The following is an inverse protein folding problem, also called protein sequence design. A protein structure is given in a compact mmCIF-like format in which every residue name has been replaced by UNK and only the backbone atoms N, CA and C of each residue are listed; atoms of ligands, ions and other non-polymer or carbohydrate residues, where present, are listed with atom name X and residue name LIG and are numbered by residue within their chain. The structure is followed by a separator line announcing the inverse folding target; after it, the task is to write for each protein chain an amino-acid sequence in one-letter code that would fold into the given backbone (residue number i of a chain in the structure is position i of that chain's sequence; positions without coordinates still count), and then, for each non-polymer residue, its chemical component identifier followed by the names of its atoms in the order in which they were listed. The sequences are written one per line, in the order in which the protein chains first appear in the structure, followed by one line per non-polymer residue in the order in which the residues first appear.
data_IF_074612895644
#
_entry.id   IF_074612895644
#
_cell.length_a   1.000
_cell.length_b   1.000
_cell.length_c   1.000
_cell.angle_alpha   90.00
_cell.angle_beta   90.00
_cell.angle_gamma   90.00
#
_symmetry.space_group_name_H-M   'P 1'
#
loop_
_entity.id
_entity.type
_entity.pdbx_description
1 polymer ?
#
# COMPACT_ATOMS: atom_id res chain seq x y z
N UNK A 1 48.28 1.26 -0.09
CA UNK A 1 47.99 2.40 1.43
C UNK A 1 47.50 3.27 1.83
N UNK A 2 46.43 3.49 2.38
CA UNK A 2 46.27 4.19 4.16
C UNK A 2 45.06 3.91 4.26
N UNK A 3 45.45 3.25 6.02
CA UNK A 3 44.36 2.86 6.79
C UNK A 3 43.91 4.07 7.72
N UNK A 4 42.67 4.10 7.53
CA UNK A 4 42.22 5.64 8.30
C UNK A 4 41.20 4.48 9.33
N UNK A 5 41.67 4.50 10.34
CA UNK A 5 41.00 3.81 12.07
C UNK A 5 40.13 5.14 12.33
N UNK A 6 39.04 4.86 12.04
CA UNK A 6 37.70 5.58 13.18
C UNK A 6 37.46 5.04 14.61
N UNK A 7 37.66 5.73 15.56
CA UNK A 7 37.72 5.48 17.24
C UNK A 7 36.78 6.01 17.49
N UNK A 8 35.77 4.47 17.74
CA UNK A 8 34.54 4.87 18.62
C UNK A 8 35.08 5.20 20.41
N UNK A 9 34.98 6.35 20.72
CA UNK A 9 34.22 6.84 21.70
C UNK A 9 33.05 6.72 22.53
N UNK A 10 33.26 6.12 23.52
CA UNK A 10 32.60 5.05 24.63
C UNK A 10 32.26 6.59 25.20
N UNK A 11 31.36 7.25 25.86
CA UNK A 11 30.76 7.72 26.55
C UNK A 11 29.53 7.35 27.96
N UNK A 12 30.29 6.58 28.58
CA UNK A 12 29.31 6.37 29.50
C UNK A 12 29.15 7.35 30.53
N UNK A 13 27.75 7.77 31.11
CA UNK A 13 27.38 8.80 31.89
C UNK A 13 25.57 8.09 31.97
N UNK A 14 25.20 7.63 32.88
CA UNK A 14 24.28 7.15 33.48
C UNK A 14 23.36 8.71 35.00
N UNK A 15 22.84 8.89 34.21
CA UNK A 15 21.88 9.72 35.43
C UNK A 15 20.54 9.23 36.15
N UNK A 16 19.89 9.45 36.68
CA UNK A 16 18.36 8.69 37.28
C UNK A 16 17.40 9.49 36.81
N UNK A 17 16.33 8.91 36.27
CA UNK A 17 15.33 8.90 36.27
C UNK A 17 14.42 10.96 35.68
N UNK A 18 13.76 10.55 35.25
CA UNK A 18 12.36 10.99 34.58
C UNK A 18 11.70 9.73 33.68
N UNK A 19 10.39 9.76 34.01
CA UNK A 19 9.00 9.24 33.28
C UNK A 19 8.35 9.99 32.61
N UNK A 20 9.03 10.73 31.52
CA UNK A 20 8.12 11.63 30.47
C UNK A 20 7.62 10.41 29.70
N UNK A 21 6.51 10.82 30.07
CA UNK A 21 4.99 10.06 28.67
C UNK A 21 5.61 10.44 27.48
N UNK A 22 5.61 9.61 26.74
CA UNK A 22 5.92 9.44 24.98
C UNK A 22 5.03 10.58 24.60
N UNK A 23 3.88 11.53 25.02
CA UNK A 23 2.67 12.26 24.82
C UNK A 23 3.48 13.69 24.45
N UNK A 24 4.99 13.86 24.73
CA UNK A 24 5.49 15.32 24.76
C UNK A 24 6.03 15.77 23.57
N UNK A 25 5.85 14.73 22.02
CA UNK A 25 6.97 15.11 21.43
C UNK A 25 5.88 15.41 20.34
N UNK A 26 4.63 15.40 20.38
CA UNK A 26 3.68 15.53 19.32
C UNK A 26 3.17 16.89 20.00
N UNK A 27 3.48 17.90 20.41
CA UNK A 27 2.79 19.13 21.03
C UNK A 27 3.05 20.62 20.09
N UNK A 28 3.64 20.04 19.09
CA UNK A 28 4.27 21.78 17.97
C UNK A 28 3.04 21.38 16.75
N UNK A 29 3.45 22.80 16.03
CA UNK A 29 2.25 22.80 15.03
C UNK A 29 2.44 21.93 13.61
N UNK A 30 3.83 20.77 13.93
CA UNK A 30 4.14 20.00 13.15
C UNK A 30 3.34 18.59 13.20
N UNK A 31 2.71 18.66 14.29
CA UNK A 31 1.14 17.31 15.06
C UNK A 31 0.67 16.53 13.56
N UNK A 32 0.79 16.99 12.04
CA UNK A 32 0.39 16.34 10.91
C UNK A 32 1.28 14.74 11.13
N UNK A 33 2.35 14.74 11.23
CA UNK A 33 3.40 14.01 11.45
C UNK A 33 2.84 12.88 12.62
N UNK A 34 2.69 13.04 13.49
CA UNK A 34 1.73 12.36 14.60
C UNK A 34 0.55 11.48 14.73
N UNK A 35 0.63 10.15 14.98
CA UNK A 35 -0.12 9.25 14.76
C UNK A 35 -0.84 9.26 16.83
N UNK A 36 -1.72 8.80 16.82
CA UNK A 36 -2.12 8.88 18.46
C UNK A 36 -1.64 7.45 18.51
N UNK A 37 -0.74 6.85 19.68
CA UNK A 37 -0.79 6.16 19.94
C UNK A 37 -1.78 5.55 20.89
N UNK A 38 -2.27 3.61 21.00
CA UNK A 38 -3.34 3.44 21.14
C UNK A 38 -4.92 3.62 21.00
N UNK A 39 -4.91 4.20 19.73
CA UNK A 39 -6.30 5.12 19.39
C UNK A 39 -6.15 4.32 17.79
N UNK A 40 -7.83 3.85 18.02
CA UNK A 40 -8.22 3.47 16.63
C UNK A 40 -8.88 4.83 16.11
N UNK A 41 -8.15 5.21 14.80
CA UNK A 41 -8.58 6.07 13.45
C UNK A 41 -9.60 5.49 12.98
N UNK A 42 -10.78 6.55 12.44
CA UNK A 42 -12.02 5.76 11.71
C UNK A 42 -11.90 7.05 10.55
N UNK A 43 -12.02 6.75 9.66
CA UNK A 43 -12.48 7.86 8.04
C UNK A 43 -13.22 7.08 6.92
N UNK A 44 -13.72 7.84 6.17
CA UNK A 44 -14.13 7.19 5.18
C UNK A 44 -14.30 8.46 3.97
N UNK A 45 -13.51 8.43 2.79
CA UNK A 45 -13.49 9.16 2.01
C UNK A 45 -15.07 8.63 0.54
N UNK A 46 -15.61 9.87 0.42
CA UNK A 46 -17.15 9.72 -0.90
C UNK A 46 -16.10 10.71 -1.58
N UNK A 47 -16.59 9.89 -2.46
CA UNK A 47 -16.24 10.69 -4.42
C UNK A 47 -16.23 10.35 -5.70
N UNK A 48 -15.81 10.16 -6.33
CA UNK A 48 -15.92 9.46 -7.87
C UNK A 48 -14.52 9.28 -8.15
N UNK A 49 -14.22 7.69 -8.52
CA UNK A 49 -12.91 7.42 -9.44
C UNK A 49 -13.31 6.22 -9.71
N UNK A 50 -12.03 5.36 -10.15
CA UNK A 50 -12.48 4.66 -11.20
C UNK A 50 -10.53 3.40 -11.18
N UNK A 51 -10.59 2.27 -11.03
CA UNK A 51 -9.53 1.56 -11.14
C UNK A 51 -9.42 0.84 -12.46
N UNK A 52 -9.01 0.79 -13.78
CA UNK A 52 -9.33 0.38 -14.55
C UNK A 52 -9.18 -1.46 -14.56
N UNK A 53 -9.40 -2.62 -14.74
CA UNK A 53 -9.27 -4.21 -14.92
C UNK A 53 -8.70 -4.21 -15.93
N UNK A 54 -7.30 -4.65 -16.02
CA UNK A 54 -6.30 -5.62 -16.83
C UNK A 54 -6.83 -6.91 -17.39
N UNK A 55 -8.15 -7.46 -16.72
CA UNK A 55 -8.01 -8.77 -17.30
C UNK A 55 -9.10 -8.47 -18.88
N UNK A 56 -9.33 -9.76 -19.67
CA UNK A 56 -10.06 -9.66 -20.59
C UNK A 56 -11.45 -9.85 -20.25
N UNK A 57 -12.35 -9.16 -20.29
CA UNK A 57 -13.52 -8.81 -19.99
C UNK A 57 -13.54 -8.15 -18.66
N UNK A 58 -12.52 -7.89 -18.03
CA UNK A 58 -12.76 -6.99 -16.91
C UNK A 58 -13.47 -5.91 -16.66
N UNK A 59 -14.75 -6.04 -15.98
CA UNK A 59 -15.26 -4.75 -15.63
C UNK A 59 -14.22 -3.65 -14.66
N UNK A 60 -14.20 -2.45 -15.26
CA UNK A 60 -13.46 -1.72 -14.16
C UNK A 60 -13.89 -1.26 -12.75
N UNK A 61 -13.18 -0.57 -12.00
CA UNK A 61 -13.96 -1.41 -10.79
C UNK A 61 -13.83 0.46 -9.67
N UNK A 62 -15.60 0.87 -9.65
CA UNK A 62 -15.42 2.11 -9.59
C UNK A 62 -14.70 2.66 -7.98
N UNK A 63 -14.36 3.99 -7.64
CA UNK A 63 -14.10 4.09 -6.38
C UNK A 63 -15.03 5.14 -5.76
N UNK A 64 -16.47 5.17 -4.88
CA UNK A 64 -17.33 5.99 -4.49
C UNK A 64 -17.14 5.97 -2.70
N UNK A 65 -17.04 5.21 -2.38
CA UNK A 65 -16.59 5.40 -0.95
C UNK A 65 -15.27 4.28 -0.45
N UNK A 66 -14.80 4.46 0.42
CA UNK A 66 -13.57 4.47 0.89
C UNK A 66 -13.27 4.54 2.86
N UNK A 67 -13.63 3.33 2.98
CA UNK A 67 -13.49 3.43 4.51
C UNK A 67 -11.61 2.99 4.53
N UNK A 68 -11.62 3.53 5.74
CA UNK A 68 -10.09 3.71 6.08
C UNK A 68 -10.02 3.26 8.19
N UNK A 69 -9.60 1.91 8.53
CA UNK A 69 -9.40 1.76 9.77
C UNK A 69 -8.14 2.01 10.26
N UNK A 70 -7.62 2.59 11.00
CA UNK A 70 -6.32 2.11 11.59
C UNK A 70 -6.29 2.49 13.25
N UNK A 71 -5.01 1.60 13.77
CA UNK A 71 -4.74 1.50 14.86
C UNK A 71 -3.27 1.14 15.44
N UNK A 72 -2.69 1.99 15.59
CA UNK A 72 -1.29 1.64 16.25
C UNK A 72 -0.99 1.59 17.76
N UNK A 73 -0.73 0.69 18.41
CA UNK A 73 -0.33 0.27 19.82
C UNK A 73 1.14 0.90 19.90
N UNK A 74 1.84 0.45 20.96
CA UNK A 74 3.48 0.14 21.44
C UNK A 74 3.93 -0.18 19.92
N UNK A 75 3.93 -1.41 19.74
CA UNK A 75 4.48 -2.29 18.56
C UNK A 75 3.66 -2.72 17.76
N UNK A 76 2.62 -3.06 17.82
CA UNK A 76 1.64 -3.63 17.04
C UNK A 76 0.74 -2.80 16.23
N UNK A 77 0.76 -2.60 14.84
CA UNK A 77 -0.27 -1.97 14.67
C UNK A 77 -1.09 -2.54 13.11
N UNK A 78 -2.26 -2.46 12.87
CA UNK A 78 -3.30 -2.62 11.97
C UNK A 78 -3.38 -1.19 11.12
N UNK A 79 -3.19 -1.20 10.02
CA UNK A 79 -3.76 -0.32 9.25
C UNK A 79 -4.82 -0.57 7.94
N UNK A 80 -5.47 -0.52 7.77
CA UNK A 80 -6.78 -1.55 6.74
C UNK A 80 -6.93 -2.73 6.85
N UNK A 81 -6.22 -3.47 5.82
CA UNK A 81 -6.18 -4.58 5.80
C UNK A 81 -4.46 -5.52 6.32
N UNK A 82 -3.49 -4.30 6.59
CA UNK A 82 -2.27 -4.70 6.75
C UNK A 82 -1.86 -4.84 8.47
N UNK A 83 -1.37 -6.16 8.68
CA UNK A 83 -1.31 -6.02 10.29
C UNK A 83 0.51 -5.94 10.35
N UNK A 84 1.06 -5.49 11.29
CA UNK A 84 2.27 -5.35 11.50
C UNK A 84 2.72 -5.45 12.81
N UNK A 85 3.89 -5.66 13.54
CA UNK A 85 4.77 -5.66 14.40
C UNK A 85 6.00 -4.53 14.54
N UNK A 86 5.84 -3.39 15.02
CA UNK A 86 7.23 -2.69 14.96
C UNK A 86 8.56 -3.45 15.52
N UNK A 87 9.70 -3.84 15.16
CA UNK A 87 10.50 -4.35 15.88
C UNK A 87 11.91 -3.85 16.35
N UNK A 88 11.90 -2.39 15.27
CA UNK A 88 12.84 -1.32 15.83
C UNK A 88 12.17 0.13 15.35
N UNK A 89 12.46 0.77 15.69
CA UNK A 89 12.08 2.29 15.31
C UNK A 89 12.82 3.72 16.19
N UNK A 90 13.10 4.25 14.77
CA UNK A 90 13.74 5.60 15.16
C UNK A 90 13.09 6.84 14.24
N UNK A 91 13.04 8.11 14.33
CA UNK A 91 13.18 9.01 13.65
C UNK A 91 13.47 9.32 12.24
N UNK A 92 14.40 8.44 11.43
CA UNK A 92 14.61 8.04 10.21
C UNK A 92 14.12 7.11 9.77
N UNK A 93 14.10 5.61 10.47
CA UNK A 93 13.97 4.66 9.96
C UNK A 93 13.12 3.51 11.37
N UNK A 94 12.31 2.75 10.31
CA UNK A 94 11.40 1.28 11.11
C UNK A 94 11.98 0.22 10.59
N UNK A 95 11.70 -0.76 11.28
CA UNK A 95 11.69 -2.11 10.58
C UNK A 95 10.25 -2.92 11.20
N UNK A 96 9.94 -3.16 10.66
CA UNK A 96 8.07 -4.17 10.78
C UNK A 96 8.67 -5.47 10.16
N UNK A 97 7.53 -6.53 11.19
CA UNK A 97 7.10 -7.84 10.11
C UNK A 97 5.33 -7.19 10.30
N UNK A 98 5.34 -7.57 9.22
CA UNK A 98 3.86 -7.29 8.28
C UNK A 98 3.42 -8.30 7.54
N UNK A 99 1.79 -8.64 7.80
CA UNK A 99 1.02 -9.24 7.11
C UNK A 99 0.18 -8.50 6.12
N UNK A 100 0.47 -8.73 4.85
CA UNK A 100 -0.42 -7.65 3.91
C UNK A 100 -1.07 -8.72 2.76
N UNK A 101 -2.53 -8.44 2.20
CA UNK A 101 -2.93 -9.13 1.56
C UNK A 101 -2.53 -9.11 -0.21
N UNK A 102 -2.63 -10.36 -0.86
CA UNK A 102 -1.87 -10.47 -2.17
C UNK A 102 -3.30 -9.43 -2.81
N UNK A 103 -2.50 -8.32 -3.58
CA UNK A 103 -3.83 -6.94 -4.02
C UNK A 103 -3.97 -8.02 -5.43
N UNK A 104 -3.50 -8.56 -6.33
CA UNK A 104 -3.39 -9.48 -7.65
C UNK A 104 -5.49 -9.70 -8.04
N UNK A 105 -5.76 -10.08 -6.79
CA UNK A 105 -7.30 -10.73 -6.33
C UNK A 105 -8.20 -9.78 -7.06
N UNK A 106 -8.43 -7.89 -6.34
CA UNK A 106 -9.20 -7.49 -6.93
C UNK A 106 -9.72 -7.29 -8.39
N UNK A 107 -8.75 -7.74 -9.22
CA UNK A 107 -9.06 -7.76 -10.99
C UNK A 107 -10.08 -8.82 -10.92
N UNK A 108 -10.11 -9.94 -10.48
CA UNK A 108 -10.74 -11.06 -10.39
C UNK A 108 -12.16 -11.01 -9.79
N UNK A 109 -12.50 -10.45 -8.85
CA UNK A 109 -13.65 -10.33 -7.92
C UNK A 109 -13.96 -8.51 -7.68
N UNK A 110 -14.90 -7.96 -8.13
CA UNK A 110 -15.36 -6.85 -8.30
C UNK A 110 -15.87 -6.26 -7.48
N UNK A 111 -16.29 -7.10 -6.20
CA UNK A 111 -17.03 -7.25 -4.93
C UNK A 111 -16.19 -7.56 -3.91
N UNK A 112 -14.93 -7.83 -4.16
CA UNK A 112 -13.63 -8.49 -3.44
C UNK A 112 -13.63 -7.01 -2.17
N UNK A 113 -13.21 -7.56 -0.65
CA UNK A 113 -13.04 -6.23 0.61
C UNK A 113 -11.77 -5.57 0.09
N UNK A 114 -10.50 -6.40 -0.18
CA UNK A 114 -9.63 -5.57 -0.85
C UNK A 114 -9.36 -4.10 -2.16
N UNK A 115 -11.13 -4.11 -2.89
CA UNK A 115 -11.23 -3.36 -3.49
C UNK A 115 -11.71 -2.16 -2.59
N UNK A 116 -12.23 -2.43 -1.32
CA UNK A 116 -12.59 -1.67 -0.51
C UNK A 116 -11.37 -0.71 0.61
N UNK A 117 -10.55 -1.33 0.58
CA UNK A 117 -9.20 -0.81 1.41
C UNK A 117 -8.10 -0.78 -0.03
N UNK A 118 -7.64 0.28 -0.13
CA UNK A 118 -6.79 0.60 -1.23
C UNK A 118 -5.40 1.26 -0.08
N UNK A 119 -4.49 0.55 -0.01
CA UNK A 119 -3.05 1.10 0.65
C UNK A 119 -2.58 1.30 -0.08
N UNK A 120 -1.91 2.30 0.05
CA UNK A 120 -0.85 3.31 -0.81
C UNK A 120 0.20 2.99 -0.46
N UNK A 121 1.26 2.55 -0.79
CA UNK A 121 2.54 2.38 -0.62
C UNK A 121 2.78 3.59 -0.26
N UNK A 122 3.59 3.85 1.09
CA UNK A 122 3.80 5.33 1.83
C UNK A 122 2.93 5.72 1.81
N UNK A 123 2.82 5.77 3.86
CA UNK A 123 1.72 6.06 4.81
C UNK A 123 1.88 7.82 4.87
N UNK A 124 1.12 8.18 4.51
CA UNK A 124 0.54 9.86 3.98
C UNK A 124 -0.98 9.22 4.64
N UNK A 125 -1.71 8.77 5.61
CA UNK A 125 -2.85 8.67 6.13
C UNK A 125 -3.78 8.52 5.43
N UNK A 126 -3.73 8.59 3.85
CA UNK A 126 -5.09 8.70 2.75
C UNK A 126 -5.48 7.29 2.09
N UNK A 127 -5.76 6.37 2.76
CA UNK A 127 -6.33 5.13 2.53
C UNK A 127 -7.87 5.19 1.56
N UNK A 128 -7.88 4.61 0.54
CA UNK A 128 -9.34 4.53 -0.58
C UNK A 128 -9.39 3.15 -0.80
N UNK A 129 -11.41 3.04 -0.84
CA UNK A 129 -11.50 2.01 -1.80
C UNK A 129 -13.12 2.26 -2.47
N UNK A 130 -13.76 1.99 -3.26
CA UNK A 130 -14.84 0.75 -2.94
C UNK A 130 -15.79 0.37 -4.27
N UNK A 131 -16.62 -0.09 -4.09
CA UNK A 131 -17.30 -0.46 -5.28
C UNK A 131 -19.03 0.02 -5.06
N UNK A 132 -19.84 0.27 -5.98
CA UNK A 132 -21.13 0.05 -5.76
C UNK A 132 -22.24 -1.25 -6.86
N UNK A 133 -22.94 -2.12 -7.11
CA UNK A 133 -23.28 -3.06 -7.61
C UNK A 133 -24.29 -2.74 -8.74
N UNK A 134 -23.77 -3.25 -10.49
CA UNK A 134 -25.18 -3.64 -10.98
C UNK A 134 -24.44 -3.79 -12.10
N UNK A 135 -24.29 -4.52 -12.97
CA UNK A 135 -25.22 -4.95 -14.33
C UNK A 135 -24.70 -5.92 -15.07
N UNK A 136 -25.16 -7.21 -15.57
CA UNK A 136 -24.70 -8.37 -15.83
C UNK A 136 -23.75 -9.23 -16.58
N UNK A 137 -22.71 -10.08 -16.68
CA UNK A 137 -21.68 -10.66 -16.79
C UNK A 137 -22.46 -11.08 -18.77
N UNK A 138 -21.90 -10.53 -19.57
CA UNK A 138 -22.24 -11.50 -21.01
C UNK A 138 -20.50 -12.30 -21.26
N UNK A 139 -21.48 -13.42 -20.97
CA UNK A 139 -20.42 -15.22 -21.28
C UNK A 139 -19.72 -14.59 -22.53
N UNK A 140 -18.23 -14.53 -22.44
CA UNK A 140 -17.19 -15.66 -23.26
C UNK A 140 -16.98 -16.81 -22.56
N UNK A 141 -17.05 -17.96 -23.64
CA UNK A 141 -17.09 -19.16 -23.33
C UNK A 141 -15.36 -20.17 -23.34
N UNK A 142 -15.42 -20.71 -22.46
CA UNK A 142 -14.14 -21.64 -21.45
C UNK A 142 -12.73 -21.35 -21.38
N UNK A 143 -12.67 -20.09 -20.65
CA UNK A 143 -11.80 -20.39 -19.52
C UNK A 143 -12.64 -20.57 -17.83
N UNK A 144 -12.69 -21.92 -17.80
CA UNK A 144 -13.15 -22.41 -16.19
C UNK A 144 -12.22 -20.94 -15.50
N UNK A 145 -13.42 -20.62 -14.44
CA UNK A 145 -12.42 -19.54 -13.50
C UNK A 145 -12.19 -20.08 -12.54
N UNK A 146 -10.85 -20.55 -12.17
CA UNK A 146 -10.45 -21.23 -10.77
C UNK A 146 -10.49 -19.95 -10.11
N UNK A 147 -11.09 -20.42 -8.50
CA UNK A 147 -11.14 -19.58 -7.86
C UNK A 147 -9.85 -19.11 -7.28
N UNK A 148 -9.38 -18.22 -7.08
CA UNK A 148 -8.60 -17.50 -6.49
C UNK A 148 -8.50 -17.16 -5.11
N UNK A 149 -8.35 -17.58 -4.26
CA UNK A 149 -8.84 -17.20 -2.76
C UNK A 149 -7.52 -16.10 -2.44
N UNK A 150 -7.98 -15.30 -1.32
CA UNK A 150 -7.52 -14.02 -0.78
C UNK A 150 -5.95 -15.02 -0.34
N UNK A 151 -4.90 -14.58 -0.76
CA UNK A 151 -3.79 -14.55 0.07
C UNK A 151 -3.43 -13.35 0.64
N UNK A 152 -2.43 -13.96 2.20
CA UNK A 152 -1.77 -12.86 2.85
C UNK A 152 0.05 -13.42 2.82
N UNK A 153 0.36 -12.43 2.53
CA UNK A 153 2.05 -12.28 2.41
C UNK A 153 2.55 -11.80 3.62
N UNK A 154 3.48 -12.27 4.16
CA UNK A 154 4.11 -12.06 5.45
C UNK A 154 5.67 -11.55 5.65
N UNK A 155 5.98 -11.50 6.04
CA UNK A 155 7.79 -10.67 6.12
C UNK A 155 8.23 -9.13 6.78
N UNK A 156 9.47 -9.00 6.70
CA UNK A 156 10.19 -7.79 6.82
C UNK A 156 9.72 -6.60 5.94
N UNK A 157 8.95 -5.14 6.55
CA UNK A 157 9.24 -3.92 5.69
C UNK A 157 10.02 -3.17 6.39
N UNK A 158 10.85 -2.47 6.15
CA UNK A 158 11.75 -1.30 6.11
C UNK A 158 11.40 0.28 5.71
N UNK A 159 11.26 1.05 6.27
CA UNK A 159 10.82 2.53 5.89
C UNK A 159 11.68 3.04 6.38
N UNK A 160 11.79 4.48 5.59
CA UNK A 160 13.23 5.17 6.13
C UNK A 160 12.77 6.64 5.71
N UNK A 161 12.97 7.70 6.14
CA UNK A 161 12.51 9.05 6.00
C UNK A 161 14.26 9.76 5.61
N UNK A 162 14.91 10.48 4.72
CA UNK A 162 16.00 11.25 4.42
C UNK A 162 15.47 12.16 3.67
N UNK A 163 15.91 13.75 4.04
CA UNK A 163 16.12 14.69 3.70
C UNK A 163 14.96 15.05 2.87
N UNK A 164 13.69 14.61 3.06
CA UNK A 164 12.02 14.95 2.74
C UNK A 164 12.01 13.67 2.23
N UNK A 165 12.39 12.82 1.75
CA UNK A 165 12.30 11.72 0.82
C UNK A 165 12.02 10.45 1.73
N UNK A 166 10.85 10.21 1.94
CA UNK A 166 10.28 8.86 2.42
C UNK A 166 10.49 7.62 1.19
N UNK A 167 10.82 6.23 2.12
CA UNK A 167 11.36 5.08 1.31
C UNK A 167 10.23 4.34 1.95
N UNK A 168 10.33 2.75 1.59
CA UNK A 168 9.80 1.62 1.76
C UNK A 168 10.29 0.28 0.66
N UNK A 169 10.81 -0.57 2.05
CA UNK A 169 11.16 -1.85 1.20
C UNK A 169 10.40 -3.17 2.36
N UNK A 170 9.20 -3.66 1.19
CA UNK A 170 9.06 -5.02 1.68
C UNK A 170 9.41 -6.92 1.09
N UNK A 171 10.01 -7.55 2.19
CA UNK A 171 9.86 -8.64 1.07
C UNK A 171 9.12 -9.50 2.72
N UNK A 172 7.96 -10.20 1.13
CA UNK A 172 6.74 -10.96 1.54
C UNK A 172 6.60 -12.47 0.88
N UNK A 173 6.15 -13.27 2.06
CA UNK A 173 6.08 -14.59 1.34
C UNK A 173 4.82 -14.76 1.76
N UNK A 174 4.16 -15.85 0.78
CA UNK A 174 2.81 -16.38 1.58
C UNK A 174 2.59 -17.10 2.29
N UNK A 175 2.37 -16.51 3.49
CA UNK A 175 1.42 -17.53 4.38
C UNK A 175 0.31 -18.04 4.25
N UNK A 176 -0.37 -18.51 3.65
CA UNK A 176 -1.70 -18.84 3.48
C UNK A 176 -1.80 -20.64 3.09
N UNK A 177 -0.55 -20.41 1.85
CA UNK A 177 -0.45 -21.51 1.48
C UNK A 177 -0.66 -21.88 0.10
N UNK A 178 -1.45 -20.96 -0.30
CA UNK A 178 -2.29 -20.61 -1.33
C UNK A 178 -1.51 -20.18 -3.30
N UNK A 179 -0.17 -19.99 -2.87
CA UNK A 179 0.18 -19.56 -4.47
C UNK A 179 1.99 -19.79 -4.20
N UNK A 180 2.42 -19.81 -2.88
CA UNK A 180 3.32 -20.35 -2.07
C UNK A 180 4.54 -19.22 -2.69
N UNK A 181 4.29 -17.96 -2.86
CA UNK A 181 5.47 -16.86 -3.72
C UNK A 181 5.51 -15.97 -2.94
N UNK A 182 6.48 -14.95 -3.66
CA UNK A 182 7.52 -14.26 -2.53
C UNK A 182 7.36 -12.95 -3.82
N UNK A 183 6.96 -11.54 -3.08
CA UNK A 183 6.50 -10.41 -3.64
C UNK A 183 7.81 -9.83 -2.92
N UNK A 184 8.27 -9.09 -3.71
CA UNK A 184 9.40 -7.72 -3.18
C UNK A 184 8.70 -6.48 -3.61
N UNK A 185 8.68 -5.21 -2.83
CA UNK A 185 7.63 -3.76 -3.23
C UNK A 185 9.25 -2.86 -2.51
N UNK A 186 9.50 -2.07 -3.70
CA UNK A 186 10.24 -0.79 -3.29
C UNK A 186 9.07 -0.03 -3.10
N UNK A 187 9.36 1.24 -2.80
CA UNK A 187 9.12 2.78 -3.47
C UNK A 187 9.23 3.71 -2.45
N UNK A 188 9.45 5.10 -3.25
CA UNK A 188 9.65 6.12 -2.40
C UNK A 188 8.58 7.29 -2.90
N UNK A 189 8.85 8.58 -2.02
CA UNK A 189 7.54 9.53 -1.77
C UNK A 189 8.43 10.90 -1.45
N UNK A 190 8.03 11.47 -2.44
CA UNK A 190 8.29 13.00 -1.85
C UNK A 190 7.32 13.93 -1.66
N UNK A 191 6.87 15.01 -1.09
CA UNK A 191 6.41 15.87 -1.10
C UNK A 191 6.61 17.10 -1.90
N UNK A 192 5.59 17.54 -3.15
CA UNK A 192 6.25 18.48 -3.99
C UNK A 192 5.89 19.88 -3.57
N UNK A 193 4.83 20.17 -3.07
CA UNK A 193 4.12 21.06 -2.38
C UNK A 193 3.48 20.97 -0.62
N UNK A 194 4.18 21.84 -0.08
CA UNK A 194 3.79 21.87 1.75
C UNK A 194 3.51 23.22 1.78
N UNK A 195 1.72 23.69 1.66
CA UNK A 195 1.33 25.12 1.37
C UNK A 195 -0.24 24.91 2.44
N UNK A 196 -1.26 24.98 1.55
CA UNK A 196 -2.63 25.01 2.06
C UNK A 196 -3.04 23.67 1.97
N UNK A 197 -2.12 22.69 1.20
CA UNK A 197 -2.48 21.33 0.96
C UNK A 197 -0.95 20.62 0.55
N UNK A 198 -0.49 18.97 0.94
CA UNK A 198 0.25 18.43 0.58
C UNK A 198 -0.32 18.03 -0.83
N UNK A 199 0.85 17.82 -1.64
CA UNK A 199 0.61 17.50 -3.17
C UNK A 199 2.08 16.40 -3.30
N UNK A 200 1.91 15.33 -2.97
CA UNK A 200 2.98 14.21 -3.14
C UNK A 200 3.32 13.15 -4.39
N UNK A 201 4.31 12.85 -4.88
CA UNK A 201 5.08 12.06 -5.71
C UNK A 201 5.48 10.75 -4.96
N UNK A 202 4.81 9.59 -5.67
CA UNK A 202 5.33 8.67 -4.93
C UNK A 202 5.71 7.76 -6.28
N UNK A 203 6.76 6.97 -6.25
CA UNK A 203 7.15 5.53 -7.60
C UNK A 203 7.59 4.58 -6.62
N UNK A 204 7.21 3.40 -7.73
CA UNK A 204 8.02 2.42 -7.03
C UNK A 204 7.52 1.18 -7.82
N UNK A 205 8.54 -0.16 -7.36
CA UNK A 205 8.38 -1.24 -8.53
C UNK A 205 7.64 -2.36 -7.18
N UNK A 206 6.86 -3.09 -8.03
CA UNK A 206 6.80 -4.86 -7.21
C UNK A 206 7.14 -5.72 -8.16
N UNK A 207 8.28 -6.62 -7.54
CA UNK A 207 8.25 -7.72 -7.80
C UNK A 207 7.90 -8.90 -7.26
N UNK A 208 7.15 -9.87 -8.39
CA UNK A 208 6.13 -10.85 -8.09
C UNK A 208 6.97 -11.96 -8.66
N UNK A 209 7.08 -13.20 -7.82
CA UNK A 209 7.57 -14.50 -8.26
C UNK A 209 6.79 -15.01 -9.11
N UNK A 210 7.23 -16.17 -10.20
CA UNK A 210 6.36 -16.88 -10.88
C UNK A 210 5.46 -17.52 -10.37
N UNK A 211 5.18 -17.71 -8.83
CA UNK A 211 4.67 -18.46 -8.18
C UNK A 211 3.21 -17.47 -8.10
N UNK A 212 3.21 -16.37 -7.71
CA UNK A 212 2.36 -15.52 -7.67
C UNK A 212 2.09 -15.54 -9.06
N UNK A 213 2.32 -15.15 -9.94
CA UNK A 213 2.13 -14.78 -11.30
C UNK A 213 1.41 -15.97 -11.67
N UNK A 214 1.73 -17.16 -11.79
CA UNK A 214 1.26 -18.62 -12.20
C UNK A 214 -0.37 -18.34 -11.49
N UNK A 215 -0.31 -18.43 -9.88
CA UNK A 215 -1.65 -18.51 -9.41
C UNK A 215 -2.67 -17.42 -10.18
N UNK A 216 -2.61 -16.30 -10.36
CA UNK A 216 -3.37 -15.20 -10.66
C UNK A 216 -3.49 -15.24 -11.76
N UNK A 217 -2.26 -15.62 -12.87
CA UNK A 217 -2.26 -14.95 -14.24
C UNK A 217 -1.92 -16.32 -15.11
N UNK A 218 -1.76 -17.55 -14.43
CA UNK A 218 -1.45 -18.83 -15.09
C UNK A 218 -3.19 -19.80 -15.67
N UNK A 219 -2.65 -20.45 -17.11
CA UNK A 219 -4.06 -20.75 -17.59
C UNK A 219 -3.31 -22.48 -17.78
N UNK A 220 -3.86 -23.72 -16.86
CA UNK A 220 -3.01 -24.70 -16.49
C UNK A 220 -3.01 -25.44 -18.32
N UNK A 221 -2.00 -25.83 -18.87
CA UNK A 221 -1.56 -26.27 -20.02
C UNK A 221 -1.78 -25.28 -21.57
N UNK A 222 -2.19 -24.06 -20.94
CA UNK A 222 -1.82 -22.98 -22.02
C UNK A 222 -0.76 -22.30 -21.61
N UNK A 223 -0.80 -21.53 -20.04
CA UNK A 223 0.31 -20.60 -20.12
C UNK A 223 0.95 -20.57 -18.73
N UNK A 224 1.98 -20.55 -18.43
CA UNK A 224 3.15 -20.48 -17.36
C UNK A 224 4.32 -19.21 -17.55
N UNK A 225 3.62 -18.01 -16.98
CA UNK A 225 4.33 -16.95 -16.77
C UNK A 225 5.54 -17.17 -15.41
N UNK A 226 6.56 -16.57 -16.23
CA UNK A 226 7.97 -16.08 -15.45
C UNK A 226 7.40 -15.26 -14.06
N UNK A 227 8.69 -14.70 -13.62
CA UNK A 227 8.27 -13.60 -12.62
C UNK A 227 8.29 -11.95 -13.26
N UNK A 228 7.22 -11.00 -12.58
CA UNK A 228 7.15 -9.89 -13.14
C UNK A 228 7.56 -8.77 -12.33
N UNK A 229 7.60 -7.64 -13.08
CA UNK A 229 8.17 -6.41 -12.66
C UNK A 229 7.38 -5.72 -12.91
N UNK A 230 6.77 -5.13 -12.04
CA UNK A 230 5.23 -3.69 -11.97
C UNK A 230 5.96 -2.28 -11.73
N UNK A 231 6.38 -1.60 -12.41
CA UNK A 231 6.41 -0.16 -12.20
C UNK A 231 5.43 0.49 -11.91
N UNK A 232 5.18 1.42 -10.76
CA UNK A 232 4.17 2.52 -10.44
C UNK A 232 4.64 3.84 -10.16
N UNK A 233 3.41 4.95 -10.90
CA UNK A 233 3.69 5.95 -10.57
C UNK A 233 2.31 6.48 -9.88
N UNK A 234 2.52 7.23 -9.02
CA UNK A 234 1.23 7.74 -8.20
C UNK A 234 1.24 9.52 -7.65
N UNK A 235 0.61 9.98 -7.77
CA UNK A 235 0.22 11.33 -7.40
C UNK A 235 -0.91 11.63 -6.68
N UNK A 236 -0.48 12.49 -5.33
CA UNK A 236 -1.45 12.64 -4.66
C UNK A 236 -1.65 13.85 -3.95
N UNK A 237 -3.09 14.18 -3.73
CA UNK A 237 -2.95 15.80 -3.52
C UNK A 237 -4.47 16.05 -2.68
N UNK A 238 -4.05 16.86 -1.09
CA UNK A 238 -4.98 16.49 0.04
C UNK A 238 -4.74 17.77 0.70
N UNK A 239 -5.86 18.49 0.78
CA UNK A 239 -6.17 19.81 1.64
C UNK A 239 -6.92 19.69 2.79
N UNK A 240 -6.75 20.05 3.82
CA UNK A 240 -7.86 19.77 4.83
C UNK A 240 -8.88 21.64 4.45
N UNK A 241 -10.48 20.83 4.31
CA UNK A 241 -11.36 22.02 4.32
C UNK A 241 -11.56 22.85 5.20
N UNK A 242 -12.36 22.05 6.42
CA UNK A 242 -13.30 22.52 7.78
C UNK A 242 -13.05 21.54 8.50
N UNK A 243 -12.62 21.30 9.58
CA UNK A 243 -13.30 20.68 10.86
C UNK A 243 -12.84 19.14 10.87
N UNK A 244 -13.74 18.56 10.18
CA UNK A 244 -13.16 16.65 10.00
C UNK A 244 -13.13 16.49 8.55
N UNK A 245 -12.88 17.25 7.40
CA UNK A 245 -13.37 17.41 6.55
C UNK A 245 -11.38 17.52 5.58
N UNK A 246 -11.17 16.57 4.97
CA UNK A 246 -10.28 17.04 4.03
C UNK A 246 -10.57 16.73 2.51
N UNK A 247 -10.16 17.68 1.86
CA UNK A 247 -10.20 17.48 0.37
C UNK A 247 -9.16 16.34 -0.33
N UNK A 248 -9.52 15.44 -0.73
CA UNK A 248 -8.29 14.32 -1.22
C UNK A 248 -8.51 14.04 -3.49
N UNK A 249 -7.73 13.88 -3.75
CA UNK A 249 -7.32 13.62 -5.14
C UNK A 249 -5.82 12.59 -5.73
N UNK A 250 -5.96 11.74 -6.31
CA UNK A 250 -5.19 11.05 -6.77
C UNK A 250 -5.31 10.36 -7.77
N UNK A 251 -3.97 10.26 -8.38
CA UNK A 251 -3.73 9.30 -9.78
C UNK A 251 -2.71 8.98 -9.62
N UNK A 252 -2.96 6.77 -10.04
CA UNK A 252 -1.83 6.30 -9.94
C UNK A 252 -2.02 5.46 -10.91
N UNK A 253 -0.63 5.06 -11.87
CA UNK A 253 -0.45 4.28 -13.03
C UNK A 253 0.76 3.78 -13.15
N UNK A 254 0.20 2.18 -13.06
CA UNK A 254 0.75 0.71 -12.90
C UNK A 254 0.95 0.81 -14.24
N UNK A 255 2.57 -0.26 -14.81
CA UNK A 255 2.47 -0.88 -15.39
C UNK A 255 2.66 -2.60 -15.37
N UNK A 256 2.33 -3.15 -16.41
CA UNK A 256 2.31 -4.85 -15.74
C UNK A 256 3.59 -5.40 -16.08
N UNK A 257 4.11 -6.20 -15.56
CA UNK A 257 5.22 -6.66 -16.98
C UNK A 257 5.04 -7.96 -17.45
N UNK A 258 5.74 -8.28 -18.78
CA UNK A 258 5.84 -8.82 -19.80
C UNK A 258 4.94 -10.31 -19.30
N UNK A 259 5.28 -10.87 -18.11
CA UNK A 259 4.93 -11.90 -17.56
C UNK A 259 3.19 -12.46 -16.84
N UNK A 260 2.92 -11.13 -16.88
CA UNK A 260 1.60 -10.63 -17.11
C UNK A 260 0.67 -10.39 -17.99
N UNK A 261 1.44 -9.56 -18.91
CA UNK A 261 0.63 -9.10 -19.68
C UNK A 261 0.76 -9.90 -21.09
N UNK A 262 1.57 -11.47 -21.12
CA UNK A 262 1.38 -11.73 -22.38
C UNK A 262 0.73 -13.17 -21.82
N UNK A 263 -0.25 -13.16 -20.57
CA UNK A 263 -1.28 -13.86 -20.19
C UNK A 263 -2.44 -13.89 -20.90
N UNK A 264 -3.01 -14.74 -21.80
CA UNK A 264 -4.10 -14.86 -22.30
C UNK A 264 -5.48 -14.26 -21.85
N UNK A 265 -5.61 -14.23 -20.15
CA UNK A 265 -6.70 -13.45 -19.73
C UNK A 265 -5.94 -12.52 -19.39
N UNK A 266 -5.24 -11.66 -19.73
CA UNK A 266 -4.92 -10.51 -19.57
C UNK A 266 -4.89 -9.40 -21.26
N UNK A 267 -5.60 -8.25 -21.23
CA UNK A 267 -5.80 -7.75 -21.81
C UNK A 267 -5.25 -6.24 -22.34
N UNK A 268 -4.52 -6.02 -20.97
CA UNK A 268 -3.96 -4.34 -20.83
C UNK A 268 -2.81 -4.29 -20.14
N UNK A 269 -2.10 -3.05 -20.99
CA UNK A 269 -0.44 -3.50 -20.66
C UNK A 269 -0.22 -2.54 -18.98
N UNK A 270 -1.52 -2.39 -18.49
CA UNK A 270 -1.52 -0.52 -17.65
C UNK A 270 -2.91 -1.43 -16.60
N UNK A 271 -2.21 -0.53 -15.29
CA UNK A 271 -3.06 -0.37 -14.81
C UNK A 271 -3.71 1.23 -14.18
N UNK A 272 -4.69 2.08 -14.16
CA UNK A 272 -4.77 3.46 -14.51
C UNK A 272 -5.80 3.32 -13.06
N UNK A 273 -4.91 4.15 -11.73
CA UNK A 273 -6.31 4.59 -10.83
C UNK A 273 -6.18 6.33 -10.49
N UNK A 274 -7.76 6.23 -10.53
CA UNK A 274 -7.91 7.71 -10.53
C UNK A 274 -9.37 7.77 -9.33
N UNK A 275 -8.61 8.96 -8.34
CA UNK A 275 -9.91 9.50 -7.66
C UNK A 275 -10.12 10.93 -7.22
N UNK A 276 -11.00 11.35 -7.06
CA UNK A 276 -11.36 12.85 -6.33
C UNK A 276 -12.28 12.60 -4.93
N UNK A 277 -12.37 13.27 -3.98
CA UNK A 277 -13.11 12.95 -3.50
C UNK A 277 -13.08 14.11 -2.02
N UNK A 278 -14.03 13.90 -0.69
CA UNK A 278 -13.68 14.29 0.69
C UNK A 278 -13.71 13.51 1.60
N UNK A 279 -12.90 12.96 2.16
CA UNK A 279 -12.40 12.90 3.43
C UNK A 279 -12.67 13.01 4.90
N UNK A 280 -13.85 12.30 5.45
CA UNK A 280 -14.09 12.17 7.26
C UNK A 280 -13.69 11.62 7.65
N UNK A 281 -13.21 12.37 8.55
CA UNK A 281 -12.49 11.12 10.06
C UNK A 281 -13.58 11.75 10.89
N UNK A 282 -13.81 10.49 11.81
CA UNK A 282 -14.30 10.54 12.95
C UNK A 282 -13.93 10.70 14.34
#
# INVERSE_FOLDING_TARGET
MLAALLAIHAAAGAAPGETGSAADGCAGPSSDDCVAVRHWSFSVALGAGVRTNPLVNGENIPLVIIPHVSYYGERFFLDDLDLGVTLVESAANSLSLIASPGYDRVYFYRTDLQNFFITGYLADGTAMATASPTSPATVIAKITPRPRRITYLAGPEWTFKVAGISGQLDVLHDVTGQDHGTEIRAALGIPLIESRGVLSANVGITWKSSAIVNYYYGEPGLYAGGAALDPFAKLGYTVPLSGRWRFNAFAEYERLGSAIVDSPIVAEHSVATVFIGAIYAF
#
